data_IF_474205673844
#
_entry.id   IF_474205673844
#
_cell.length_a   1.000
_cell.length_b   1.000
_cell.length_c   1.000
_cell.angle_alpha   90.00
_cell.angle_beta   90.00
_cell.angle_gamma   90.00
#
_symmetry.space_group_name_H-M   'P 1'
#
loop_
_entity.id
_entity.type
_entity.pdbx_description
1 polymer ?
#
# COMPACT_ATOMS: atom_id res chain seq x y z
N UNK A 1 13.77 -29.06 25.70
CA UNK A 1 12.85 -28.45 25.66
C UNK A 1 13.11 -27.26 25.51
N UNK A 2 14.16 -26.16 24.94
CA UNK A 2 14.49 -25.32 24.69
C UNK A 2 14.22 -24.93 22.83
N UNK A 3 14.60 -26.08 22.19
CA UNK A 3 13.87 -25.73 20.76
C UNK A 3 12.63 -25.90 20.22
N UNK A 4 11.90 -26.73 21.01
CA UNK A 4 10.19 -26.56 21.05
C UNK A 4 9.73 -25.10 21.16
N UNK A 5 10.21 -24.58 22.11
CA UNK A 5 9.76 -23.02 22.51
C UNK A 5 9.44 -22.31 21.69
N UNK A 6 11.09 -22.18 21.10
CA UNK A 6 11.93 -21.27 20.23
C UNK A 6 11.19 -21.15 18.66
N UNK A 7 10.68 -22.98 18.32
CA UNK A 7 9.78 -23.12 17.02
C UNK A 7 8.31 -22.56 17.46
N UNK A 8 7.30 -22.90 18.67
CA UNK A 8 6.01 -21.95 18.55
C UNK A 8 6.43 -20.86 18.55
N UNK A 9 7.78 -20.13 19.32
CA UNK A 9 7.35 -18.53 19.47
C UNK A 9 7.42 -17.95 18.05
N UNK A 10 8.29 -19.09 16.69
CA UNK A 10 8.40 -18.40 15.53
C UNK A 10 7.36 -18.75 14.37
N UNK A 11 6.89 -19.93 14.93
CA UNK A 11 5.56 -19.92 14.18
C UNK A 11 4.45 -18.95 14.16
N UNK A 12 4.37 -18.54 15.74
CA UNK A 12 4.01 -17.50 15.93
C UNK A 12 4.18 -16.04 15.53
N UNK A 13 5.10 -15.54 14.98
CA UNK A 13 5.75 -14.58 14.60
C UNK A 13 5.50 -14.93 12.95
N UNK A 14 5.75 -16.25 12.32
CA UNK A 14 4.76 -16.09 10.95
C UNK A 14 4.12 -15.70 10.66
N UNK A 15 2.80 -16.50 11.61
CA UNK A 15 1.26 -16.55 11.98
C UNK A 15 1.17 -14.88 11.87
N UNK A 16 1.82 -14.16 12.44
CA UNK A 16 1.75 -12.31 12.76
C UNK A 16 2.30 -11.75 10.99
N UNK A 17 2.71 -12.36 10.62
CA UNK A 17 3.43 -11.75 9.75
C UNK A 17 2.71 -12.13 8.40
N UNK A 18 2.35 -13.33 8.29
CA UNK A 18 1.21 -13.46 7.67
C UNK A 18 -0.07 -12.54 7.03
N UNK A 19 -0.63 -12.16 8.92
CA UNK A 19 -1.45 -11.46 8.73
C UNK A 19 -1.95 -10.18 8.45
N UNK A 20 -0.31 -9.30 8.07
CA UNK A 20 -0.34 -8.02 7.80
C UNK A 20 0.74 -8.13 6.03
N UNK A 21 -0.15 -7.13 5.48
CA UNK A 21 0.22 -6.37 3.89
C UNK A 21 -0.98 -7.66 2.69
N UNK A 22 -1.32 -6.56 2.09
CA UNK A 22 -1.97 -7.02 1.07
C UNK A 22 -2.10 -5.54 0.62
N UNK A 23 -0.86 -5.53 -0.98
CA UNK A 23 -0.57 -4.97 -1.73
C UNK A 23 -0.44 -5.88 -3.22
N UNK A 24 -1.75 -5.16 -4.22
CA UNK A 24 -1.37 -5.53 -5.53
C UNK A 24 -0.81 -5.96 -6.76
N UNK A 25 -0.87 -6.63 -7.55
CA UNK A 25 -0.25 -6.16 -8.99
C UNK A 25 -1.07 -7.47 -9.67
N UNK A 26 -1.33 -6.73 -11.14
CA UNK A 26 -2.32 -8.09 -12.80
C UNK A 26 -1.50 -7.70 -13.47
N UNK A 27 -1.17 -8.87 -14.15
CA UNK A 27 -0.88 -8.85 -15.48
C UNK A 27 -1.77 -10.10 -16.54
N UNK A 28 -2.17 -10.17 -17.37
CA UNK A 28 -2.43 -11.07 -18.32
C UNK A 28 -2.17 -10.50 -19.69
N UNK A 29 -1.82 -11.88 -20.39
CA UNK A 29 -1.96 -11.49 -22.04
C UNK A 29 -2.05 -12.60 -22.57
N UNK A 30 -3.64 -13.02 -23.53
CA UNK A 30 -3.67 -13.62 -24.53
C UNK A 30 -3.26 -13.93 -25.82
N UNK A 31 -3.24 -15.36 -26.22
CA UNK A 31 -2.61 -15.95 -27.14
C UNK A 31 -3.39 -16.34 -28.56
N UNK A 32 -3.25 -15.82 -29.74
CA UNK A 32 -4.06 -16.02 -30.60
C UNK A 32 -2.99 -16.95 -31.89
N UNK A 33 -3.27 -18.17 -32.10
CA UNK A 33 -2.42 -19.04 -32.98
C UNK A 33 -3.25 -19.06 -34.54
N UNK A 34 -2.16 -19.01 -35.11
CA UNK A 34 -2.38 -19.17 -36.84
C UNK A 34 -1.53 -20.12 -37.71
N UNK A 35 -2.19 -20.91 -38.48
CA UNK A 35 -1.27 -22.01 -39.37
C UNK A 35 -0.42 -21.98 -40.08
N UNK A 36 -0.19 -23.24 -40.29
CA UNK A 36 1.59 -23.12 -40.84
C UNK A 36 1.98 -22.58 -42.38
N UNK A 37 2.64 -22.01 -42.76
CA UNK A 37 2.87 -22.10 -44.37
C UNK A 37 3.81 -23.05 -44.77
N UNK A 38 4.24 -23.52 -45.43
CA UNK A 38 4.53 -24.52 -46.43
C UNK A 38 6.31 -24.24 -46.47
N UNK A 39 7.09 -25.08 -46.61
CA UNK A 39 8.49 -24.68 -46.72
C UNK A 39 8.87 -24.83 -48.31
N UNK A 40 9.51 -23.81 -48.62
CA UNK A 40 10.32 -23.72 -50.02
C UNK A 40 11.65 -25.03 -49.49
N UNK A 41 12.36 -25.59 -50.55
CA UNK A 41 13.09 -26.54 -50.59
C UNK A 41 14.84 -25.87 -50.56
N UNK A 42 15.13 -26.67 -50.00
CA UNK A 42 16.69 -25.71 -49.34
C UNK A 42 18.15 -25.66 -50.61
N UNK A 43 17.77 -25.75 -51.75
CA UNK A 43 18.93 -25.86 -52.57
C UNK A 43 18.88 -24.69 -53.41
N UNK A 44 17.46 -23.92 -53.16
CA UNK A 44 17.61 -22.26 -54.23
C UNK A 44 18.24 -21.07 -53.45
N UNK A 45 18.68 -21.54 -52.04
CA UNK A 45 19.11 -20.34 -50.78
C UNK A 45 20.37 -20.19 -51.44
N UNK A 46 20.82 -19.27 -51.39
CA UNK A 46 22.57 -18.48 -51.58
C UNK A 46 23.02 -18.49 -50.13
N UNK A 47 24.22 -19.35 -49.65
CA UNK A 47 24.99 -19.30 -48.58
C UNK A 47 25.45 -17.82 -48.03
N UNK A 48 25.68 -17.45 -47.03
CA UNK A 48 25.89 -16.92 -46.35
C UNK A 48 27.43 -16.23 -46.24
N UNK A 49 28.27 -15.76 -46.65
CA UNK A 49 30.68 -16.19 -46.53
C UNK A 49 30.36 -14.66 -46.04
N UNK A 50 31.73 -14.27 -45.65
CA UNK A 50 31.99 -13.69 -44.78
C UNK A 50 31.61 -12.51 -43.70
N UNK A 51 31.52 -11.14 -43.82
CA UNK A 51 30.81 -10.48 -42.79
C UNK A 51 29.52 -10.98 -42.82
N UNK A 52 29.20 -10.81 -43.75
CA UNK A 52 27.10 -11.51 -43.53
C UNK A 52 26.85 -12.58 -42.99
N UNK A 53 28.18 -13.58 -42.63
CA UNK A 53 27.68 -14.66 -41.82
C UNK A 53 27.82 -14.38 -40.70
N UNK A 54 28.89 -13.45 -40.37
CA UNK A 54 29.73 -12.84 -38.89
C UNK A 54 28.41 -11.68 -38.55
N UNK A 55 27.82 -11.26 -39.14
CA UNK A 55 26.77 -10.74 -38.84
C UNK A 55 25.48 -10.66 -38.35
N UNK A 56 25.14 -12.01 -38.73
CA UNK A 56 24.11 -13.10 -38.42
C UNK A 56 24.08 -13.77 -37.29
N UNK A 57 25.49 -14.52 -37.57
CA UNK A 57 25.87 -15.14 -36.47
C UNK A 57 26.42 -14.63 -35.01
N UNK A 58 26.71 -13.37 -35.07
CA UNK A 58 27.24 -13.00 -33.76
C UNK A 58 26.58 -13.01 -32.59
N UNK A 59 26.88 -13.06 -31.30
CA UNK A 59 26.46 -13.17 -30.44
C UNK A 59 25.64 -11.86 -30.28
N UNK A 60 23.93 -12.00 -29.58
CA UNK A 60 22.87 -10.82 -29.28
C UNK A 60 22.23 -11.34 -28.26
N UNK A 61 22.43 -10.34 -27.14
CA UNK A 61 21.15 -10.18 -26.02
C UNK A 61 19.61 -10.10 -26.93
N UNK A 62 19.27 -11.16 -27.41
CA UNK A 62 17.37 -11.67 -27.83
C UNK A 62 16.48 -11.67 -26.81
N UNK A 63 16.76 -11.82 -25.72
CA UNK A 63 15.84 -11.57 -24.74
C UNK A 63 15.87 -10.16 -24.07
N UNK A 64 14.76 -9.62 -24.09
CA UNK A 64 14.19 -8.02 -23.55
C UNK A 64 14.75 -7.87 -21.92
N UNK A 65 14.53 -9.35 -21.24
CA UNK A 65 15.14 -9.20 -19.63
C UNK A 65 16.47 -9.26 -19.69
N UNK A 66 17.12 -9.94 -20.59
CA UNK A 66 19.06 -9.98 -20.91
C UNK A 66 19.46 -8.75 -21.13
N UNK A 67 18.69 -7.37 -22.02
CA UNK A 67 18.91 -6.10 -22.80
C UNK A 67 18.79 -5.35 -21.67
N UNK A 68 18.01 -5.85 -20.53
CA UNK A 68 17.74 -4.23 -19.55
C UNK A 68 17.89 -5.15 -17.90
N UNK A 69 19.14 -5.69 -17.72
CA UNK A 69 19.62 -6.54 -16.18
C UNK A 69 18.79 -4.46 -15.79
N UNK A 70 18.12 -4.94 -14.82
CA UNK A 70 18.12 -3.48 -13.59
C UNK A 70 19.06 -4.53 -12.59
N UNK A 71 19.91 -3.65 -11.97
CA UNK A 71 20.53 -3.23 -10.96
C UNK A 71 19.74 -4.46 -9.79
N UNK A 72 20.67 -5.19 -9.26
CA UNK A 72 20.12 -5.88 -8.05
C UNK A 72 19.47 -5.30 -6.97
N UNK A 73 18.36 -4.49 -6.74
CA UNK A 73 18.01 -3.68 -5.69
C UNK A 73 18.10 -4.20 -4.74
N UNK A 74 19.08 -3.84 -3.57
CA UNK A 74 19.41 -3.66 -1.84
C UNK A 74 18.30 -2.67 -1.46
N UNK A 75 18.05 -3.44 0.27
CA UNK A 75 17.34 -2.87 1.17
C UNK A 75 18.15 -1.44 1.27
N UNK A 76 17.98 -0.38 1.51
CA UNK A 76 18.70 0.70 2.14
C UNK A 76 19.02 0.24 3.41
N UNK A 77 20.70 0.25 3.95
CA UNK A 77 20.75 0.30 5.24
C UNK A 77 19.70 0.89 5.78
N UNK A 78 19.35 0.50 7.27
CA UNK A 78 18.04 1.20 8.25
C UNK A 78 18.55 2.78 8.97
N UNK A 79 20.06 2.77 8.85
CA UNK A 79 20.22 3.86 8.91
C UNK A 79 20.18 5.08 7.71
N UNK A 80 19.98 4.65 6.48
CA UNK A 80 19.95 5.93 5.36
C UNK A 80 18.24 6.06 5.35
N UNK A 81 17.19 5.62 6.34
CA UNK A 81 16.10 5.98 6.40
C UNK A 81 15.68 7.07 7.30
N UNK A 82 14.71 7.94 6.33
CA UNK A 82 14.64 9.81 7.09
C UNK A 82 14.28 9.18 8.45
N UNK A 83 14.35 9.60 9.16
CA UNK A 83 14.36 9.56 10.97
C UNK A 83 14.91 8.61 11.88
N UNK A 84 16.47 7.50 11.28
CA UNK A 84 17.29 7.05 11.76
C UNK A 84 18.32 7.74 12.75
N UNK A 85 18.29 7.33 14.06
CA UNK A 85 19.37 8.19 15.01
C UNK A 85 20.63 8.58 14.15
N UNK A 86 21.25 9.82 14.44
CA UNK A 86 22.29 10.32 13.42
C UNK A 86 23.03 9.39 14.12
N UNK A 87 24.47 8.74 13.75
CA UNK A 87 25.59 8.25 14.17
C UNK A 87 26.40 8.98 15.29
N UNK A 88 26.22 10.31 15.21
CA UNK A 88 26.98 11.19 16.54
C UNK A 88 25.84 12.17 16.69
N UNK A 89 25.72 12.79 17.26
CA UNK A 89 25.04 14.00 17.91
C UNK A 89 26.09 14.70 18.34
N UNK A 90 26.02 15.88 17.78
CA UNK A 90 26.82 16.90 17.98
C UNK A 90 26.44 18.13 19.07
N UNK A 91 27.51 17.71 19.95
CA UNK A 91 26.78 18.69 21.10
C UNK A 91 27.51 20.46 21.04
N UNK A 92 27.04 21.26 21.25
CA UNK A 92 27.34 22.77 20.69
C UNK A 92 28.90 23.27 22.26
N UNK A 93 29.53 24.07 21.53
CA UNK A 93 30.79 24.13 22.62
C UNK A 93 30.54 24.44 23.83
N UNK A 94 31.22 24.43 24.86
CA UNK A 94 31.12 24.55 26.43
C UNK A 94 30.68 26.23 26.91
N UNK A 95 31.05 26.96 26.29
CA UNK A 95 30.47 28.28 26.40
C UNK A 95 29.16 28.78 26.11
N UNK A 96 28.68 27.70 24.88
CA UNK A 96 27.64 28.00 24.88
C UNK A 96 26.59 27.32 25.92
N UNK A 97 27.24 25.95 26.17
CA UNK A 97 26.30 25.11 27.35
C UNK A 97 26.35 25.71 28.89
N UNK A 98 26.98 26.55 28.83
CA UNK A 98 27.22 27.39 29.89
C UNK A 98 26.30 28.72 29.90
N UNK A 99 25.97 28.73 28.98
CA UNK A 99 24.74 29.96 28.53
C UNK A 99 23.61 29.25 28.43
N UNK A 100 22.97 28.02 28.41
CA UNK A 100 21.88 26.88 27.95
C UNK A 100 21.42 26.72 29.40
N UNK A 101 22.98 26.55 29.83
CA UNK A 101 22.39 25.70 31.54
C UNK A 101 21.81 26.76 32.78
N UNK A 102 22.35 28.18 32.44
CA UNK A 102 22.28 29.10 33.43
C UNK A 102 21.30 30.29 32.71
N UNK A 103 21.01 31.21 33.38
CA UNK A 103 19.50 32.55 33.04
C UNK A 103 18.38 32.74 32.17
N UNK A 104 18.17 33.32 31.71
CA UNK A 104 16.69 33.54 31.26
C UNK A 104 16.67 32.69 30.17
N UNK A 105 17.64 31.92 29.16
CA UNK A 105 17.40 30.76 28.09
C UNK A 105 17.27 29.52 28.90
N UNK A 106 18.07 29.40 30.07
CA UNK A 106 17.16 27.65 30.63
C UNK A 106 15.95 28.27 31.61
N UNK A 107 15.42 29.13 31.67
CA UNK A 107 13.58 29.69 31.83
C UNK A 107 13.08 29.34 30.74
N UNK A 108 13.56 29.72 29.54
CA UNK A 108 12.72 29.77 27.86
C UNK A 108 13.18 28.25 27.81
N UNK A 109 13.68 27.39 28.02
CA UNK A 109 13.71 25.94 27.34
C UNK A 109 12.76 25.15 28.30
N UNK A 110 12.95 25.54 29.63
CA UNK A 110 12.25 24.96 30.46
C UNK A 110 10.58 25.28 30.19
N UNK A 111 10.36 26.54 29.96
CA UNK A 111 8.82 27.28 29.74
C UNK A 111 8.41 26.17 28.31
N UNK A 112 9.17 25.70 27.10
CA UNK A 112 9.16 25.03 26.20
C UNK A 112 8.78 23.13 26.55
N UNK A 113 9.63 22.98 27.50
CA UNK A 113 9.98 21.64 28.09
C UNK A 113 8.33 21.41 28.50
N UNK A 114 7.63 22.14 29.20
CA UNK A 114 6.53 22.06 29.85
C UNK A 114 5.61 21.81 29.02
N UNK A 115 5.92 21.88 27.48
CA UNK A 115 4.51 21.70 26.75
C UNK A 115 3.91 22.86 26.47
N UNK A 116 4.26 24.57 26.24
CA UNK A 116 3.51 25.68 26.24
C UNK A 116 2.95 26.06 24.90
N UNK A 117 2.14 26.34 24.65
CA UNK A 117 1.48 26.71 22.90
C UNK A 117 2.05 28.06 22.22
N UNK A 118 2.36 28.25 21.36
CA UNK A 118 2.77 29.78 20.34
C UNK A 118 2.24 30.73 21.10
N UNK A 119 0.62 30.89 21.34
CA UNK A 119 -0.10 31.83 21.81
C UNK A 119 0.76 32.31 23.49
N UNK A 120 0.88 31.31 24.32
CA UNK A 120 1.27 31.46 25.35
C UNK A 120 2.59 31.59 25.92
N UNK A 121 3.38 31.56 24.42
CA UNK A 121 4.85 31.94 24.45
C UNK A 121 5.09 33.04 24.29
N UNK A 122 4.11 33.90 23.22
CA UNK A 122 3.98 34.95 22.34
C UNK A 122 3.08 35.91 23.69
N UNK A 123 2.44 35.50 24.81
CA UNK A 123 2.32 36.28 25.72
C UNK A 123 3.19 36.46 27.19
N UNK A 124 3.49 35.49 27.31
CA UNK A 124 4.98 35.44 28.29
C UNK A 124 6.15 36.51 27.80
N UNK A 125 6.66 36.56 26.52
CA UNK A 125 7.29 37.46 25.69
C UNK A 125 6.98 38.49 25.40
N UNK A 126 5.70 38.66 25.60
CA UNK A 126 5.21 40.78 25.78
C UNK A 126 5.84 40.82 26.70
N UNK A 127 6.33 40.65 28.07
CA UNK A 127 6.82 41.11 29.10
C UNK A 127 8.37 41.50 28.61
N UNK A 128 8.39 42.92 28.55
CA UNK A 128 9.81 43.76 28.04
C UNK A 128 10.56 43.41 28.49
N UNK A 129 11.19 42.92 30.17
CA UNK A 129 12.34 42.60 30.83
C UNK A 129 13.19 41.45 30.27
N UNK A 130 12.07 40.56 30.67
CA UNK A 130 12.53 39.15 29.91
C UNK A 130 13.06 38.84 28.48
N UNK A 131 12.15 39.81 27.84
CA UNK A 131 12.42 39.51 26.53
C UNK A 131 14.15 40.42 25.68
N UNK A 132 13.91 41.14 26.77
CA UNK A 132 15.54 42.50 26.53
C UNK A 132 16.65 41.31 27.17
N UNK A 133 16.52 40.76 28.12
CA UNK A 133 17.47 39.55 28.88
C UNK A 133 17.93 38.63 27.75
N UNK A 134 16.86 37.90 27.63
CA UNK A 134 17.25 36.86 26.42
C UNK A 134 17.56 37.32 25.08
N UNK A 135 17.38 38.70 24.49
CA UNK A 135 17.82 39.34 23.13
C UNK A 135 19.45 39.45 23.82
N UNK A 136 20.14 39.74 25.21
CA UNK A 136 21.30 40.00 25.22
C UNK A 136 22.05 38.17 25.10
N UNK A 137 21.26 37.42 25.69
CA UNK A 137 22.07 36.27 25.87
C UNK A 137 22.10 35.81 24.14
N UNK A 138 20.91 35.87 23.05
CA UNK A 138 21.18 35.39 21.34
C UNK A 138 22.58 36.22 20.98
N UNK A 139 22.35 37.91 21.28
CA UNK A 139 23.93 38.43 20.84
C UNK A 139 25.11 37.76 21.70
N UNK A 140 25.49 37.24 22.89
CA UNK A 140 26.46 36.28 23.21
C UNK A 140 26.77 35.49 22.38
N UNK A 141 25.57 34.25 22.13
CA UNK A 141 25.60 33.18 21.66
C UNK A 141 25.76 33.20 19.68
N UNK A 142 25.29 34.56 19.37
CA UNK A 142 25.65 35.22 17.94
C UNK A 142 27.37 35.31 18.45
N UNK A 143 27.93 35.66 19.07
CA UNK A 143 29.77 36.36 19.12
C UNK A 143 30.28 34.71 19.42
N UNK A 144 29.69 33.59 20.22
CA UNK A 144 30.44 32.87 19.94
C UNK A 144 30.57 31.90 18.84
N UNK A 145 29.44 31.90 18.14
CA UNK A 145 29.00 30.68 16.97
C UNK A 145 30.00 31.59 16.13
N UNK A 146 30.16 32.93 15.96
CA UNK A 146 31.13 33.32 15.02
C UNK A 146 32.35 33.48 15.70
N UNK A 147 33.31 33.79 16.57
CA UNK A 147 34.63 33.12 17.46
C UNK A 147 34.62 32.07 17.07
N UNK A 148 34.28 31.14 17.30
CA UNK A 148 34.37 29.30 18.07
C UNK A 148 33.96 28.98 16.47
N UNK A 149 33.18 29.24 15.39
CA UNK A 149 33.31 28.74 14.13
C UNK A 149 32.20 27.45 14.58
N UNK A 150 31.55 27.42 15.19
CA UNK A 150 30.42 26.43 15.84
C UNK A 150 28.94 26.63 14.95
N UNK A 151 28.87 25.02 13.84
CA UNK A 151 27.61 24.96 13.24
C UNK A 151 26.49 24.97 14.31
N UNK A 152 27.13 23.55 15.16
CA UNK A 152 25.80 23.55 16.31
C UNK A 152 24.48 24.50 16.89
N UNK A 153 26.30 25.89 17.10
CA UNK A 153 25.54 26.99 18.00
C UNK A 153 24.78 28.17 16.89
N UNK A 154 25.70 27.93 16.12
CA UNK A 154 24.51 28.54 14.82
C UNK A 154 23.24 28.30 14.45
N UNK A 155 23.08 27.37 14.47
CA UNK A 155 21.78 26.69 14.37
C UNK A 155 21.15 26.82 15.25
N UNK A 156 21.47 26.43 16.44
CA UNK A 156 20.17 26.83 18.33
C UNK A 156 20.31 28.58 17.93
N UNK A 157 21.21 29.49 17.49
CA UNK A 157 20.88 30.82 17.64
C UNK A 157 19.58 31.43 16.38
N UNK A 158 19.76 30.27 15.29
CA UNK A 158 18.21 30.90 14.14
C UNK A 158 17.22 30.19 14.87
N UNK A 159 17.32 28.83 15.80
CA UNK A 159 16.21 28.09 16.32
C UNK A 159 15.49 29.15 17.31
N UNK A 160 15.99 29.61 18.48
CA UNK A 160 16.06 30.46 19.36
C UNK A 160 15.52 31.91 18.88
N UNK A 161 15.76 32.59 17.75
CA UNK A 161 15.39 33.79 17.27
C UNK A 161 14.49 33.78 16.65
N UNK A 162 14.02 32.77 16.03
CA UNK A 162 12.79 32.56 15.42
C UNK A 162 11.25 32.36 16.52
N UNK A 163 11.66 31.84 17.53
CA UNK A 163 10.77 31.49 19.04
C UNK A 163 10.66 33.12 19.24
N UNK A 164 11.80 33.57 19.51
CA UNK A 164 11.79 34.49 20.35
C UNK A 164 11.17 36.13 19.68
N UNK A 165 11.02 35.61 17.94
CA UNK A 165 10.57 36.99 17.26
C UNK A 165 9.20 36.58 16.85
N UNK A 166 8.91 35.61 16.77
CA UNK A 166 7.71 35.74 15.92
C UNK A 166 6.98 33.95 16.29
N UNK A 167 6.86 33.78 18.09
CA UNK A 167 6.19 32.33 18.15
C UNK A 167 5.15 31.59 17.61
N UNK A 168 4.48 32.59 17.18
CA UNK A 168 3.12 32.34 16.78
C UNK A 168 2.53 31.82 15.55
N UNK A 169 3.81 32.31 14.62
CA UNK A 169 4.24 31.65 12.93
C UNK A 169 5.35 30.19 13.08
N UNK A 170 5.76 30.00 14.27
CA UNK A 170 6.88 28.95 14.25
C UNK A 170 6.27 27.93 15.39
N UNK A 171 5.01 27.94 15.75
CA UNK A 171 4.48 27.18 16.66
C UNK A 171 5.07 25.67 16.30
N UNK A 172 5.47 24.85 15.43
CA UNK A 172 6.24 23.63 14.96
C UNK A 172 7.18 23.22 15.94
N UNK A 173 7.85 24.69 16.36
CA UNK A 173 9.27 24.33 17.06
C UNK A 173 9.41 24.21 18.47
N UNK A 174 7.29 25.01 19.30
CA UNK A 174 7.72 24.96 20.46
C UNK A 174 6.49 24.19 20.81
N UNK A 175 5.50 23.19 20.16
CA UNK A 175 4.69 22.54 20.49
C UNK A 175 4.62 21.62 19.78
N UNK A 176 5.28 20.04 20.69
CA UNK A 176 5.32 19.00 20.05
C UNK A 176 3.78 18.49 19.22
N UNK A 177 2.65 18.76 19.98
CA UNK A 177 1.67 18.09 19.24
C UNK A 177 1.48 18.99 18.39
N UNK A 178 1.70 20.33 18.18
CA UNK A 178 0.98 21.15 17.07
C UNK A 178 1.63 20.30 15.66
N UNK A 179 2.74 19.77 15.39
CA UNK A 179 3.24 19.45 14.57
C UNK A 179 2.53 17.87 13.85
N UNK A 180 2.08 16.76 15.24
CA UNK A 180 1.35 16.15 14.75
C UNK A 180 -0.08 16.84 14.79
N UNK A 181 -0.76 17.33 14.93
CA UNK A 181 -2.41 17.97 14.77
C UNK A 181 -1.96 18.65 13.37
N UNK A 182 -0.85 19.05 12.62
CA UNK A 182 -1.23 19.71 11.59
C UNK A 182 -0.91 18.88 10.49
N UNK A 183 -0.12 17.91 11.02
CA UNK A 183 0.22 16.53 9.88
C UNK A 183 -1.35 15.67 10.05
N UNK A 184 -2.15 15.58 11.04
CA UNK A 184 -3.35 14.90 11.19
C UNK A 184 -4.54 15.74 10.41
N UNK A 185 -4.67 16.92 10.95
CA UNK A 185 -5.41 17.68 9.45
C UNK A 185 -4.94 18.23 8.29
N UNK A 186 -3.71 17.89 8.40
CA UNK A 186 -3.18 17.98 6.16
C UNK A 186 -3.68 16.33 5.78
N UNK A 187 -3.82 15.24 6.69
CA UNK A 187 -4.51 14.19 6.07
C UNK A 187 -5.84 14.21 6.49
N UNK A 188 -6.90 14.37 7.18
CA UNK A 188 -7.99 14.65 7.19
C UNK A 188 -8.79 15.34 6.14
N UNK A 189 -7.90 16.43 5.87
CA UNK A 189 -8.20 17.39 4.49
C UNK A 189 -7.55 16.40 3.36
N UNK A 190 -6.67 15.92 3.25
CA UNK A 190 -6.36 15.15 2.16
C UNK A 190 -7.38 13.67 1.91
N UNK A 191 -7.63 13.24 2.60
CA UNK A 191 -8.53 12.02 2.49
C UNK A 191 -10.40 12.51 2.25
N UNK A 192 -10.68 14.23 3.08
CA UNK A 192 -12.40 14.32 2.30
C UNK A 192 -11.73 14.77 1.35
N UNK A 193 -10.74 15.18 0.72
CA UNK A 193 -10.52 15.38 -0.66
C UNK A 193 -10.89 14.56 -1.67
N UNK A 194 -9.94 13.19 -1.36
CA UNK A 194 -10.16 12.03 -1.85
C UNK A 194 -11.75 11.70 -1.97
N UNK A 195 -12.05 11.12 -0.81
CA UNK A 195 -13.80 10.94 -0.58
C UNK A 195 -14.61 11.72 -1.67
N UNK A 196 -14.18 12.91 -1.33
CA UNK A 196 -15.55 13.76 -2.10
C UNK A 196 -15.11 14.02 -3.71
N UNK A 197 -13.96 13.78 -4.15
CA UNK A 197 -13.72 12.98 -5.96
C UNK A 197 -14.81 12.17 -6.09
N UNK A 198 -14.47 11.02 -5.21
CA UNK A 198 -14.69 9.84 -5.51
C UNK A 198 -16.18 9.82 -5.50
N UNK A 199 -17.30 10.07 -4.31
CA UNK A 199 -18.56 10.39 -4.24
C UNK A 199 -18.87 11.08 -5.48
N UNK A 200 -18.32 12.30 -6.20
CA UNK A 200 -18.77 13.02 -6.97
C UNK A 200 -18.49 12.39 -7.98
N UNK A 201 -17.65 11.36 -8.47
CA UNK A 201 -17.75 10.55 -9.61
C UNK A 201 -18.63 9.12 -9.50
N UNK A 202 -19.08 8.69 -8.45
CA UNK A 202 -19.68 7.78 -8.19
C UNK A 202 -21.39 8.34 -8.48
N UNK A 203 -21.41 9.61 -7.97
CA UNK A 203 -22.81 10.58 -8.50
C UNK A 203 -22.87 10.96 -9.89
N UNK A 204 -21.97 11.02 -10.38
CA UNK A 204 -22.12 11.23 -11.74
C UNK A 204 -22.14 9.58 -12.76
N UNK A 205 -21.39 8.37 -11.76
CA UNK A 205 -22.10 7.76 -12.91
C UNK A 205 -23.74 6.99 -12.68
N UNK A 206 -23.91 7.36 -10.91
CA UNK A 206 -25.22 7.40 -10.78
C UNK A 206 -26.26 8.12 -11.30
N UNK A 207 -25.73 9.14 -12.00
CA UNK A 207 -27.31 10.12 -12.96
C UNK A 207 -26.85 9.53 -14.02
N UNK A 208 -26.06 8.94 -14.66
CA UNK A 208 -25.96 8.43 -16.14
C UNK A 208 -26.98 6.96 -15.90
N UNK A 209 -26.86 6.23 -15.13
CA UNK A 209 -27.63 4.99 -14.91
C UNK A 209 -28.93 5.09 -14.88
N UNK A 210 -29.33 6.28 -13.73
CA UNK A 210 -30.65 6.70 -13.59
C UNK A 210 -31.43 7.11 -14.90
N UNK A 211 -30.77 8.00 -15.57
CA UNK A 211 -31.34 8.43 -16.96
C UNK A 211 -31.70 7.25 -17.89
N UNK A 212 -30.62 6.34 -18.00
CA UNK A 212 -30.87 5.12 -18.89
C UNK A 212 -31.94 4.06 -18.03
N UNK A 213 -31.71 3.99 -16.60
CA UNK A 213 -33.15 3.50 -16.12
C UNK A 213 -35.02 4.18 -16.68
N UNK A 214 -34.77 5.55 -16.65
CA UNK A 214 -36.04 6.21 -16.77
C UNK A 214 -36.08 6.07 -18.53
N UNK A 215 -34.98 5.89 -19.23
CA UNK A 215 -35.61 5.84 -20.71
C UNK A 215 -35.98 4.15 -20.75
N UNK A 216 -35.86 3.34 -20.25
CA UNK A 216 -36.40 1.68 -20.11
C UNK A 216 -37.88 1.56 -19.09
N UNK A 217 -38.35 3.14 -18.48
CA UNK A 217 -39.49 2.83 -17.73
C UNK A 217 -39.72 3.15 -16.60
N UNK A 218 -38.36 2.74 -16.00
CA UNK A 218 -38.24 2.93 -14.17
C UNK A 218 -38.02 4.64 -14.07
N UNK A 219 -39.61 4.99 -12.83
CA UNK A 219 -39.37 6.08 -12.95
C UNK A 219 -38.21 6.99 -11.72
N UNK A 220 -37.93 8.07 -11.83
CA UNK A 220 -35.96 8.52 -11.06
C UNK A 220 -36.81 8.76 -9.42
N UNK A 221 -37.81 8.13 -9.02
CA UNK A 221 -38.52 8.17 -7.24
C UNK A 221 -38.08 7.09 -7.13
N UNK A 222 -38.23 5.62 -7.78
CA UNK A 222 -38.09 4.32 -7.62
C UNK A 222 -36.19 3.97 -7.47
N UNK A 223 -35.58 4.37 -8.48
CA UNK A 223 -33.76 4.66 -8.17
C UNK A 223 -33.41 5.25 -6.61
N UNK A 224 -34.39 5.43 -5.89
CA UNK A 224 -33.72 6.07 -4.27
C UNK A 224 -33.23 4.89 -3.83
N UNK A 225 -33.50 3.30 -4.16
CA UNK A 225 -33.27 2.26 -3.20
C UNK A 225 -31.96 2.13 -3.65
N UNK A 226 -31.00 1.73 -2.53
CA UNK A 226 -29.52 1.20 -2.87
C UNK A 226 -29.87 -0.17 -3.26
N UNK A 227 -30.45 -1.28 -3.10
CA UNK A 227 -30.39 -2.14 -3.99
C UNK A 227 -30.33 -2.24 -5.63
N UNK A 228 -31.07 -1.27 -6.04
CA UNK A 228 -31.18 -0.79 -7.25
C UNK A 228 -29.46 -0.42 -7.92
N UNK A 229 -28.87 0.67 -7.18
CA UNK A 229 -27.34 0.95 -7.57
C UNK A 229 -26.29 -0.59 -7.32
N UNK A 230 -26.79 -1.44 -6.66
CA UNK A 230 -25.89 -2.24 -6.43
C UNK A 230 -25.73 -3.13 -7.94
N UNK A 231 -27.58 -3.79 -8.16
CA UNK A 231 -27.92 -4.90 -9.11
C UNK A 231 -27.49 -3.87 -10.51
N UNK A 232 -27.14 -2.80 -10.91
CA UNK A 232 -27.01 -2.09 -11.47
C UNK A 232 -25.51 -1.30 -11.96
N UNK A 233 -24.78 -1.60 -10.72
CA UNK A 233 -23.39 -1.29 -10.85
C UNK A 233 -22.67 -0.20 -10.94
N UNK A 234 -23.45 0.58 -9.82
CA UNK A 234 -23.13 1.78 -9.41
C UNK A 234 -21.87 1.91 -8.69
N UNK A 235 -21.62 1.24 -7.83
CA UNK A 235 -19.98 0.87 -7.44
C UNK A 235 -19.21 0.22 -7.89
N UNK A 236 -19.41 -0.13 -9.34
CA UNK A 236 -18.39 -0.83 -10.07
C UNK A 236 -17.20 -0.40 -10.17
N UNK A 237 -17.34 1.38 -10.23
CA UNK A 237 -15.84 2.10 -10.50
C UNK A 237 -14.95 1.90 -8.56
N UNK A 238 -15.69 1.25 -8.23
CA UNK A 238 -14.88 1.55 -6.70
C UNK A 238 -14.29 0.26 -6.84
N UNK A 239 -12.61 0.46 -6.55
CA UNK A 239 -11.63 -0.70 -6.72
C UNK A 239 -12.38 -1.68 -5.76
N UNK A 240 -12.67 -3.23 -6.29
CA UNK A 240 -12.87 -4.07 -5.62
C UNK A 240 -11.76 -4.42 -4.60
N UNK A 241 -11.90 -4.66 -3.54
CA UNK A 241 -11.02 -4.98 -2.59
C UNK A 241 -11.02 -6.41 -2.67
N UNK A 242 -10.25 -6.48 -3.77
CA UNK A 242 -9.13 -8.30 -3.75
C UNK A 242 -8.84 -9.05 -1.95
N UNK A 243 -9.08 -7.87 -1.03
CA UNK A 243 -8.78 -8.75 0.04
C UNK A 243 -9.44 -10.11 0.64
N UNK A 244 -10.77 -10.27 -0.06
CA UNK A 244 -11.74 -11.40 0.37
C UNK A 244 -11.35 -12.51 -0.57
N UNK A 245 -10.53 -11.58 -2.37
CA UNK A 245 -10.30 -12.92 -3.13
C UNK A 245 -9.05 -13.75 -2.72
N UNK A 246 -8.05 -12.72 -2.56
CA UNK A 246 -6.64 -12.78 -1.60
C UNK A 246 -6.80 -13.35 -0.20
N UNK A 247 -7.65 -13.72 0.20
CA UNK A 247 -8.02 -14.25 1.23
C UNK A 247 -8.56 -15.67 1.22
N UNK A 248 -9.66 -15.84 0.51
CA UNK A 248 -9.94 -17.21 -0.47
C UNK A 248 -8.66 -18.01 -0.77
N UNK A 249 -8.16 -17.19 -1.90
CA UNK A 249 -7.21 -17.97 -2.34
C UNK A 249 -6.16 -18.35 -1.19
N UNK A 250 -5.39 -17.85 -0.33
CA UNK A 250 -4.51 -17.80 0.58
C UNK A 250 -4.91 -18.89 1.10
N UNK A 251 -6.40 -18.96 1.35
CA UNK A 251 -6.57 -20.16 2.04
C UNK A 251 -7.93 -21.58 1.94
N UNK A 252 -7.62 -21.95 0.48
CA UNK A 252 -7.39 -22.68 -0.30
C UNK A 252 -7.76 -23.86 0.12
N UNK A 253 -6.76 -24.36 0.87
CA UNK A 253 -6.68 -25.64 1.09
C UNK A 253 -7.66 -25.93 2.22
N UNK A 254 -7.29 -24.88 3.53
CA UNK A 254 -7.92 -25.08 4.89
C UNK A 254 -9.91 -25.07 4.44
N UNK A 255 -9.87 -24.20 3.09
CA UNK A 255 -11.47 -24.52 2.77
C UNK A 255 -12.08 -25.30 2.16
N UNK A 256 -10.97 -26.63 1.30
CA UNK A 256 -11.47 -27.13 0.62
C UNK A 256 -11.39 -28.37 1.59
N UNK A 257 -10.36 -28.46 2.30
CA UNK A 257 -9.71 -29.98 3.49
C UNK A 257 -10.04 -29.37 4.65
N UNK A 258 -10.50 -30.52 5.03
CA UNK A 258 -9.93 -30.61 6.96
C UNK A 258 -8.78 -30.36 6.78
N UNK A 259 -8.19 -29.44 7.74
CA UNK A 259 -7.44 -28.55 7.94
C UNK A 259 -6.49 -29.47 9.17
N UNK A 260 -7.56 -29.90 10.14
CA UNK A 260 -6.84 -30.69 11.14
C UNK A 260 -6.01 -32.13 11.11
N UNK A 261 -6.61 -32.69 9.45
CA UNK A 261 -5.68 -33.76 8.95
C UNK A 261 -5.05 -33.42 8.00
N UNK A 262 -4.12 -32.34 8.28
CA UNK A 262 -2.85 -31.86 7.47
C UNK A 262 -1.88 -33.13 7.51
N UNK A 263 -1.51 -32.92 8.92
CA UNK A 263 -0.53 -34.12 9.19
C UNK A 263 -0.83 -34.99 9.59
N UNK A 264 -0.53 -36.41 9.73
CA UNK A 264 -0.90 -37.63 10.03
C UNK A 264 0.04 -38.72 9.87
N UNK A 265 -0.24 -39.35 10.86
CA UNK A 265 1.06 -40.66 11.37
C UNK A 265 0.48 -41.84 10.25
N UNK A 266 1.56 -42.16 9.79
CA UNK A 266 0.88 -43.23 8.67
C UNK A 266 1.46 -44.37 9.41
N UNK A 267 0.77 -45.32 9.19
CA UNK A 267 0.85 -46.51 10.20
C UNK A 267 1.52 -47.73 9.79
N UNK A 268 1.80 -47.54 8.85
CA UNK A 268 3.29 -49.14 7.72
C UNK A 268 4.41 -47.92 8.23
N UNK A 269 5.06 -46.97 8.18
CA UNK A 269 5.96 -46.38 8.61
C UNK A 269 6.73 -45.71 9.98
N UNK A 270 5.46 -45.72 10.87
CA UNK A 270 5.33 -45.08 12.35
C UNK A 270 5.86 -43.33 11.92
N UNK A 271 5.64 -42.63 10.88
CA UNK A 271 6.33 -41.61 10.05
C UNK A 271 5.34 -40.54 10.19
N UNK A 272 5.71 -39.45 10.34
CA UNK A 272 4.28 -38.19 10.55
C UNK A 272 4.98 -37.61 9.05
N UNK A 273 3.60 -38.25 7.96
CA UNK A 273 3.80 -37.45 6.82
C UNK A 273 2.35 -36.46 6.18
N UNK A 274 3.24 -35.84 5.40
CA UNK A 274 2.07 -33.91 5.29
C UNK A 274 1.11 -34.90 4.16
N UNK A 275 -0.46 -34.56 3.92
CA UNK A 275 -1.27 -34.23 2.60
C UNK A 275 -0.56 -34.02 1.46
N UNK A 276 0.60 -32.80 1.34
CA UNK A 276 1.35 -32.26 0.42
C UNK A 276 2.38 -33.97 0.16
N UNK A 277 2.57 -34.55 0.56
CA UNK A 277 3.45 -35.49 0.23
C UNK A 277 2.57 -36.47 -1.48
N UNK A 278 1.33 -36.23 -1.16
CA UNK A 278 0.39 -36.87 -2.21
C UNK A 278 0.13 -36.61 -3.88
N UNK A 279 0.57 -36.96 -4.57
CA UNK A 279 0.82 -36.24 -5.92
C UNK A 279 -0.64 -35.83 -6.42
N UNK A 280 -1.72 -36.98 -5.73
CA UNK A 280 -3.46 -36.82 -6.58
C UNK A 280 -4.00 -35.27 -5.37
N UNK A 281 -3.19 -35.52 -4.24
CA UNK A 281 -3.71 -33.97 -3.75
C UNK A 281 -3.29 -32.53 -4.46
N UNK A 282 -2.22 -32.51 -4.61
CA UNK A 282 -1.12 -31.89 -5.45
C UNK A 282 -2.24 -31.39 -6.95
N UNK A 283 -2.60 -32.50 -7.69
CA UNK A 283 -3.03 -32.14 -8.83
C UNK A 283 -4.27 -31.45 -8.75
N UNK A 284 -5.36 -32.05 -7.15
CA UNK A 284 -6.64 -31.55 -6.73
C UNK A 284 -6.42 -30.00 -6.46
N UNK A 285 -5.09 -29.23 -5.98
CA UNK A 285 -5.07 -28.19 -5.86
C UNK A 285 -4.62 -27.19 -6.70
N UNK A 286 -3.95 -27.93 -7.58
CA UNK A 286 -3.51 -27.32 -9.10
C UNK A 286 -4.87 -26.79 -10.16
N UNK A 287 -5.56 -27.98 -9.98
CA UNK A 287 -7.07 -27.60 -11.26
C UNK A 287 -8.01 -26.86 -11.02
N UNK A 288 -8.12 -26.28 -9.90
CA UNK A 288 -9.34 -25.47 -9.47
C UNK A 288 -10.35 -25.79 -9.32
N UNK A 289 -11.00 -27.18 -10.13
CA UNK A 289 -12.42 -27.84 -10.26
C UNK A 289 -12.06 -28.95 -9.34
N UNK A 290 -13.36 -28.64 -8.57
CA UNK A 290 -13.62 -30.33 -7.59
C UNK A 290 -13.91 -29.70 -5.94
N UNK A 291 -15.33 -29.69 -6.11
CA UNK A 291 -16.20 -29.81 -5.02
C UNK A 291 -15.93 -31.40 -4.96
N UNK A 292 -15.32 -31.95 -5.03
CA UNK A 292 -15.14 -33.64 -4.71
C UNK A 292 -14.73 -33.71 -3.34
N UNK A 293 -15.83 -33.93 -1.80
CA UNK A 293 -15.22 -33.71 -0.71
C UNK A 293 -14.09 -35.25 -0.71
N UNK A 294 -12.78 -34.28 -0.47
CA UNK A 294 -12.24 -35.66 -0.31
C UNK A 294 -12.53 -36.25 1.18
N UNK A 295 -13.18 -37.33 1.30
CA UNK A 295 -13.66 -38.27 2.27
C UNK A 295 -11.98 -38.10 2.67
N UNK A 296 -11.70 -37.43 4.13
CA UNK A 296 -10.83 -37.76 5.10
C UNK A 296 -11.32 -39.24 6.04
N UNK A 297 -10.75 -40.31 6.10
CA UNK A 297 -11.29 -40.86 7.02
C UNK A 297 -11.09 -40.52 7.97
N UNK A 298 -12.23 -40.59 9.26
CA UNK A 298 -12.28 -40.41 10.47
C UNK A 298 -11.46 -41.04 11.09
N UNK A 299 -10.24 -40.94 11.52
CA UNK A 299 -9.89 -41.98 12.67
C UNK A 299 -9.17 -40.88 13.70
N UNK A 300 -9.82 -40.82 14.51
CA UNK A 300 -9.49 -40.43 16.06
C UNK A 300 -8.01 -39.92 16.34
N UNK A 301 -8.01 -38.68 16.49
CA UNK A 301 -7.24 -37.79 16.92
C UNK A 301 -7.60 -37.31 18.35
N UNK A 302 -7.17 -37.85 19.36
CA UNK A 302 -7.65 -37.41 20.62
C UNK A 302 -7.46 -36.49 21.10
N UNK A 303 -8.08 -35.21 21.83
CA UNK A 303 -7.65 -33.74 21.69
C UNK A 303 -6.73 -33.39 22.63
N UNK A 304 -5.43 -34.04 22.63
CA UNK A 304 -4.25 -33.16 23.53
C UNK A 304 -3.88 -32.16 22.82
N UNK A 305 -4.33 -31.05 23.80
CA UNK A 305 -4.24 -29.58 23.89
C UNK A 305 -3.02 -28.99 23.25
N UNK A 306 -1.87 -29.80 22.64
CA UNK A 306 -0.53 -29.66 22.84
C UNK A 306 -0.38 -30.43 21.85
N UNK A 307 0.23 -29.65 20.80
CA UNK A 307 0.68 -30.59 19.23
C UNK A 307 2.17 -31.33 19.96
N UNK A 308 2.35 -32.57 19.55
CA UNK A 308 3.03 -33.91 19.95
C UNK A 308 4.46 -32.91 19.20
N UNK A 309 5.68 -33.10 20.12
CA UNK A 309 7.01 -33.13 19.56
C UNK A 309 7.58 -33.16 18.25
N UNK A 310 6.89 -34.91 17.84
CA UNK A 310 7.03 -34.89 16.45
C UNK A 310 6.52 -34.53 15.74
N UNK A 311 5.52 -33.68 15.63
CA UNK A 311 4.42 -33.04 14.28
C UNK A 311 4.77 -31.60 14.75
N UNK A 312 5.65 -31.33 15.83
CA UNK A 312 6.34 -29.53 15.58
C UNK A 312 7.68 -30.24 14.40
N UNK A 313 8.56 -31.11 14.61
CA UNK A 313 9.73 -31.51 14.12
C UNK A 313 9.47 -31.70 12.56
N UNK A 314 8.58 -32.29 12.10
CA UNK A 314 7.86 -32.64 10.76
C UNK A 314 7.48 -31.04 10.37
N UNK A 315 6.96 -30.23 10.79
CA UNK A 315 6.34 -28.99 10.40
C UNK A 315 7.69 -28.42 10.27
N UNK A 316 8.54 -28.30 10.84
CA UNK A 316 9.81 -27.24 11.13
C UNK A 316 10.77 -28.12 10.02
N UNK A 317 10.82 -29.42 9.30
CA UNK A 317 11.51 -29.53 8.43
C UNK A 317 10.87 -29.36 6.92
N UNK A 318 9.26 -29.13 6.78
CA UNK A 318 8.63 -28.17 5.80
C UNK A 318 8.38 -27.16 5.83
N UNK A 319 9.28 -26.62 6.86
CA UNK A 319 9.21 -24.80 6.44
C UNK A 319 10.79 -24.81 5.97
N UNK A 320 11.85 -25.42 6.18
CA UNK A 320 13.47 -25.54 6.09
C UNK A 320 12.85 -25.88 4.73
N UNK A 321 12.30 -26.74 4.23
CA UNK A 321 11.78 -27.22 2.67
C UNK A 321 11.84 -25.96 1.69
N UNK A 322 10.63 -25.33 2.43
CA UNK A 322 9.82 -23.88 2.00
C UNK A 322 10.67 -23.03 2.13
N UNK A 323 12.12 -23.06 2.69
CA UNK A 323 13.22 -21.63 2.77
C UNK A 323 12.89 -20.91 3.80
N UNK A 324 12.10 -21.03 4.44
CA UNK A 324 11.33 -20.02 5.72
C UNK A 324 11.96 -20.20 7.11
N UNK A 325 12.73 -21.02 7.25
CA UNK A 325 13.71 -21.16 8.49
C UNK A 325 14.84 -21.34 8.09
N UNK A 326 16.07 -20.61 8.40
CA UNK A 326 17.29 -21.16 8.31
C UNK A 326 17.90 -23.07 8.77
N UNK A 327 19.10 -23.24 8.49
CA UNK A 327 19.00 -24.91 8.45
C UNK A 327 19.32 -25.10 10.42
N UNK A 328 19.89 -23.64 10.73
CA UNK A 328 19.99 -23.76 12.47
C UNK A 328 18.16 -23.45 13.53
N UNK A 329 17.47 -23.59 12.67
CA UNK A 329 15.79 -22.95 12.89
C UNK A 329 15.89 -21.60 13.52
N UNK A 330 17.47 -21.00 13.84
CA UNK A 330 17.56 -19.81 13.92
C UNK A 330 17.18 -18.54 13.79
N UNK A 331 16.77 -18.31 12.74
CA UNK A 331 16.64 -17.10 11.65
C UNK A 331 15.23 -17.12 10.71
N UNK A 332 14.54 -16.42 10.71
CA UNK A 332 13.20 -16.82 9.56
C UNK A 332 13.96 -15.84 8.24
N UNK A 333 13.66 -16.28 6.81
CA UNK A 333 14.01 -15.54 6.10
C UNK A 333 12.62 -15.03 5.82
N UNK A 334 12.68 -13.67 6.20
CA UNK A 334 11.42 -12.61 5.40
C UNK A 334 11.42 -12.17 4.26
N UNK A 335 12.45 -12.35 3.39
CA UNK A 335 12.61 -12.14 2.00
C UNK A 335 11.49 -13.13 1.25
N UNK A 336 11.85 -14.30 1.86
CA UNK A 336 10.67 -15.88 1.49
C UNK A 336 9.30 -15.82 1.92
N UNK A 337 9.09 -14.90 2.66
CA UNK A 337 7.69 -14.81 3.68
C UNK A 337 7.09 -13.91 2.56
N UNK A 338 7.75 -12.76 2.37
CA UNK A 338 7.54 -11.68 1.18
C UNK A 338 7.36 -12.16 -0.25
N UNK A 339 7.92 -12.79 -0.78
CA UNK A 339 7.85 -13.78 -1.97
C UNK A 339 6.42 -14.40 -1.93
N UNK A 340 6.36 -15.57 -1.22
CA UNK A 340 4.68 -15.93 -0.81
C UNK A 340 3.65 -15.74 -0.58
N UNK A 341 3.68 -14.41 0.20
CA UNK A 341 2.54 -13.33 0.50
C UNK A 341 2.12 -12.59 -1.05
N UNK A 342 3.01 -12.83 -1.95
CA UNK A 342 2.74 -12.21 -3.57
C UNK A 342 1.92 -13.16 -4.17
N UNK A 343 2.62 -14.28 -4.39
CA UNK A 343 2.40 -15.19 -5.32
C UNK A 343 1.31 -16.74 -4.88
N UNK A 344 -0.02 -16.60 -4.43
CA UNK A 344 -0.72 -16.68 -3.70
C UNK A 344 -1.14 -18.00 -4.49
N UNK A 345 -0.84 -18.52 -5.74
CA UNK A 345 -1.74 -19.76 -6.44
C UNK A 345 -0.73 -20.23 -6.78
N UNK A 346 1.04 -20.34 -6.35
CA UNK A 346 1.75 -21.35 -6.19
C UNK A 346 1.62 -22.10 -4.66
N UNK A 347 2.13 -23.20 -5.44
CA UNK A 347 2.08 -24.95 -4.53
C UNK A 347 2.82 -24.55 -2.68
N UNK A 348 3.86 -23.70 -2.89
CA UNK A 348 4.58 -23.27 -1.75
C UNK A 348 3.90 -22.71 -0.81
N UNK A 349 3.42 -21.01 -1.25
CA UNK A 349 2.58 -20.18 -1.02
C UNK A 349 0.93 -21.22 0.05
N UNK A 350 0.57 -22.17 -0.98
CA UNK A 350 -0.35 -22.71 -0.39
C UNK A 350 0.28 -23.75 0.46
N UNK A 351 1.34 -24.40 0.74
CA UNK A 351 1.79 -24.96 1.56
C UNK A 351 1.84 -24.51 2.73
N UNK A 352 2.47 -23.18 2.97
CA UNK A 352 2.89 -22.37 3.45
C UNK A 352 1.69 -21.53 4.47
N UNK A 353 0.82 -21.63 3.87
CA UNK A 353 -0.73 -21.33 4.84
C UNK A 353 -1.58 -22.56 5.02
N UNK A 354 -1.54 -23.55 4.38
CA UNK A 354 -2.22 -24.61 5.14
C UNK A 354 -1.38 -24.94 6.43
N UNK A 355 0.02 -24.71 6.32
CA UNK A 355 1.20 -25.36 7.76
C UNK A 355 0.61 -24.24 9.11
N UNK A 356 0.51 -22.87 8.59
CA UNK A 356 -0.19 -21.98 9.54
C UNK A 356 -1.91 -22.34 9.88
N UNK A 357 -2.72 -22.45 9.00
CA UNK A 357 -3.72 -22.85 9.39
C UNK A 357 -4.15 -24.30 9.87
N UNK A 358 -2.84 -25.28 10.00
CA UNK A 358 -3.21 -26.33 10.62
C UNK A 358 -2.52 -26.47 11.96
N UNK A 359 -1.78 -25.40 12.11
CA UNK A 359 -1.11 -24.85 13.65
C UNK A 359 -2.36 -24.18 14.13
N UNK A 360 -2.86 -22.85 13.65
CA UNK A 360 -3.52 -22.50 14.41
C UNK A 360 -5.05 -22.82 14.78
N UNK A 361 -5.63 -23.83 13.79
CA UNK A 361 -6.59 -24.87 14.40
C UNK A 361 -6.24 -25.55 15.71
N UNK A 362 -4.91 -26.43 15.90
CA UNK A 362 -4.46 -26.94 17.02
C UNK A 362 -3.90 -25.86 18.43
N UNK A 363 -4.05 -24.88 18.38
CA UNK A 363 -3.70 -23.64 19.04
C UNK A 363 -4.85 -23.01 19.58
N UNK A 364 -5.70 -22.56 18.82
CA UNK A 364 -6.93 -22.62 19.52
C UNK A 364 -8.38 -22.88 19.23
N UNK A 365 -8.81 -23.42 20.07
CA UNK A 365 -10.11 -24.16 19.70
C UNK A 365 -11.24 -23.49 18.70
N UNK A 366 -11.17 -22.35 18.82
CA UNK A 366 -11.91 -22.19 18.08
C UNK A 366 -11.98 -21.37 16.57
N UNK A 367 -10.79 -21.59 16.15
CA UNK A 367 -10.24 -21.38 14.68
C UNK A 367 -10.85 -22.11 13.85
N UNK A 368 -11.66 -20.87 13.08
CA UNK A 368 -11.79 -21.85 11.95
C UNK A 368 -11.88 -20.67 10.67
N UNK A 369 -11.54 -21.14 9.37
CA UNK A 369 -11.75 -20.36 8.53
C UNK A 369 -13.20 -19.62 7.69
N UNK A 370 -12.92 -18.53 7.64
CA UNK A 370 -14.02 -17.90 7.14
C UNK A 370 -14.29 -18.20 5.40
N UNK A 371 -15.24 -18.98 5.22
CA UNK A 371 -15.41 -19.39 3.92
C UNK A 371 -16.42 -18.37 3.05
N UNK A 372 -17.60 -17.48 4.12
CA UNK A 372 -18.48 -16.91 3.32
C UNK A 372 -17.56 -15.68 3.45
N UNK A 373 -17.95 -15.40 1.63
CA UNK A 373 -17.49 -13.77 1.03
C UNK A 373 -18.04 -12.86 2.46
N UNK A 374 -19.22 -12.60 2.09
CA UNK A 374 -20.13 -12.22 3.26
C UNK A 374 -19.72 -11.51 4.28
N UNK A 375 -19.06 -12.69 5.24
CA UNK A 375 -18.72 -12.79 6.83
C UNK A 375 -17.41 -11.59 6.55
N UNK A 376 -16.36 -11.86 5.63
CA UNK A 376 -15.17 -11.58 5.15
C UNK A 376 -15.00 -10.33 4.72
N UNK A 377 -15.95 -9.75 4.02
CA UNK A 377 -16.38 -8.06 3.54
C UNK A 377 -16.65 -7.35 5.02
N UNK A 378 -17.23 -8.08 5.52
CA UNK A 378 -17.98 -7.36 7.05
C UNK A 378 -16.38 -6.74 7.77
N UNK A 379 -15.60 -7.68 8.34
CA UNK A 379 -14.46 -7.39 8.63
C UNK A 379 -13.60 -6.37 7.67
N UNK A 380 -13.56 -6.23 6.86
CA UNK A 380 -12.99 -5.08 6.20
C UNK A 380 -14.05 -3.57 6.02
N UNK A 381 -13.69 -3.00 6.34
CA UNK A 381 -14.13 -1.79 6.10
C UNK A 381 -15.23 -1.20 4.92
N UNK A 382 -15.09 -2.66 3.58
CA UNK A 382 -15.78 -2.41 2.49
C UNK A 382 -17.15 -1.82 2.63
N UNK A 383 -18.39 -2.50 3.87
CA UNK A 383 -19.57 -1.97 3.97
C UNK A 383 -19.56 -0.99 4.53
N UNK A 384 -18.51 -0.64 5.69
CA UNK A 384 -18.75 1.01 6.62
C UNK A 384 -18.11 1.75 5.34
N UNK A 385 -17.57 1.60 3.82
CA UNK A 385 -17.14 3.03 3.26
C UNK A 385 -18.80 2.73 2.31
N UNK A 386 -18.94 1.39 2.40
CA UNK A 386 -20.48 1.12 1.47
C UNK A 386 -21.10 2.06 1.96
N UNK A 387 -21.78 1.57 2.78
CA UNK A 387 -22.91 2.33 3.69
C UNK A 387 -22.75 3.51 3.74
N UNK A 388 -21.34 4.09 3.69
CA UNK A 388 -21.34 5.87 3.98
C UNK A 388 -21.64 6.77 2.82
N UNK A 389 -21.08 5.68 1.89
CA UNK A 389 -20.82 6.36 0.06
C UNK A 389 -22.76 6.22 -0.07
N UNK A 390 -23.26 5.06 0.25
CA UNK A 390 -24.85 5.03 -0.12
C UNK A 390 -25.96 6.30 0.27
N UNK A 391 -25.31 6.01 1.80
CA UNK A 391 -25.96 7.56 3.06
C UNK A 391 -26.01 8.42 1.84
N UNK A 392 -24.70 9.19 1.84
CA UNK A 392 -24.50 10.37 1.34
C UNK A 392 -24.75 10.76 -0.60
N UNK A 393 -24.60 9.29 -0.95
CA UNK A 393 -25.34 9.05 -2.19
C UNK A 393 -26.28 9.49 -2.11
N UNK A 394 -27.54 9.21 -1.27
CA UNK A 394 -28.86 8.97 -1.15
C UNK A 394 -29.45 10.45 -0.82
N UNK A 395 -28.39 11.40 0.31
CA UNK A 395 -28.72 12.60 0.31
C UNK A 395 -28.73 13.59 -0.83
N UNK A 396 -27.29 13.07 -1.94
CA UNK A 396 -27.30 14.16 -2.87
C UNK A 396 -28.29 13.79 -3.83
N UNK A 397 -28.73 12.44 -3.80
CA UNK A 397 -29.14 11.99 -5.25
C UNK A 397 -30.78 12.52 -4.53
N UNK A 398 -31.65 12.52 -3.49
CA UNK A 398 -32.40 13.16 -2.94
C UNK A 398 -32.57 14.96 -3.09
N UNK A 399 -31.77 15.20 -3.24
CA UNK A 399 -31.23 17.09 -3.46
C UNK A 399 -31.56 17.10 -5.45
N UNK A 400 -30.81 16.25 -5.52
CA UNK A 400 -31.18 16.35 -7.16
C UNK A 400 -32.32 16.15 -7.34
N UNK A 401 -33.11 15.38 -7.09
CA UNK A 401 -34.38 15.54 -7.87
C UNK A 401 -35.34 16.48 -6.74
N UNK A 402 -34.83 16.54 -5.67
CA UNK A 402 -35.90 17.91 -5.19
C UNK A 402 -35.35 19.26 -6.11
N UNK A 403 -34.15 19.23 -6.71
CA UNK A 403 -34.07 20.70 -7.39
C UNK A 403 -33.95 21.09 -8.49
N UNK A 404 -34.59 19.87 -9.16
CA UNK A 404 -34.72 19.41 -10.89
C UNK A 404 -33.50 20.06 -11.61
N UNK A 405 -32.57 19.20 -11.54
CA UNK A 405 -31.49 19.09 -11.97
C UNK A 405 -31.14 19.91 -13.12
N UNK A 406 -30.04 21.29 -12.40
CA UNK A 406 -29.51 22.19 -13.02
C UNK A 406 -28.72 21.42 -14.42
N UNK A 407 -29.01 21.81 -15.74
CA UNK A 407 -28.30 21.61 -17.02
C UNK A 407 -27.07 21.62 -16.56
N UNK A 408 -25.85 20.47 -16.64
CA UNK A 408 -24.79 21.18 -16.50
C UNK A 408 -24.48 22.33 -17.23
N UNK A 409 -24.29 23.22 -16.27
CA UNK A 409 -23.80 24.63 -16.50
C UNK A 409 -22.27 24.60 -17.50
N UNK A 410 -21.40 24.64 -18.43
CA UNK A 410 -20.22 24.48 -19.20
C UNK A 410 -19.76 25.52 -17.75
N UNK A 411 -18.80 25.07 -17.17
CA UNK A 411 -17.96 26.14 -16.08
C UNK A 411 -17.82 26.85 -16.75
N UNK A 412 -18.03 28.01 -15.85
CA UNK A 412 -17.62 29.52 -16.60
C UNK A 412 -15.72 29.32 -16.81
N UNK A 413 -15.75 28.97 -18.35
CA UNK A 413 -14.54 29.10 -18.60
C UNK A 413 -13.89 30.35 -18.48
N UNK A 414 -12.56 30.06 -17.99
CA UNK A 414 -11.77 30.84 -17.36
C UNK A 414 -11.36 32.20 -18.64
N UNK A 415 -11.45 33.25 -18.72
CA UNK A 415 -11.08 33.98 -19.84
C UNK A 415 -10.29 33.51 -20.95
N UNK A 416 -9.07 33.54 -20.41
CA UNK A 416 -7.99 32.94 -20.71
C UNK A 416 -7.90 31.47 -21.50
N UNK A 417 -8.72 30.91 -21.31
CA UNK A 417 -9.06 29.45 -21.94
C UNK A 417 -10.59 29.64 -23.48
N UNK A 418 -11.06 30.57 -23.04
CA UNK A 418 -12.18 30.79 -23.51
C UNK A 418 -11.83 30.80 -25.33
N UNK A 419 -10.86 31.07 -25.97
CA UNK A 419 -10.08 31.60 -27.10
C UNK A 419 -9.99 30.16 -27.22
N UNK A 420 -9.11 29.45 -26.87
CA UNK A 420 -8.45 28.03 -26.79
C UNK A 420 -9.58 26.97 -27.04
N UNK A 421 -10.33 27.11 -26.31
CA UNK A 421 -11.99 26.15 -26.61
C UNK A 421 -12.89 26.65 -27.78
N UNK A 422 -12.87 27.50 -27.86
CA UNK A 422 -13.45 28.28 -29.30
C UNK A 422 -12.16 27.29 -30.95
N UNK A 423 -11.23 28.02 -30.73
CA UNK A 423 -10.13 27.39 -31.38
C UNK A 423 -10.52 25.74 -31.83
N UNK A 424 -9.91 25.01 -30.66
CA UNK A 424 -10.22 23.35 -30.72
C UNK A 424 -11.86 23.68 -30.99
N UNK A 425 -12.96 23.98 -30.75
CA UNK A 425 -14.28 23.71 -31.38
C UNK A 425 -14.32 23.89 -32.86
N UNK A 426 -13.30 24.52 -33.70
CA UNK A 426 -13.40 24.90 -34.73
C UNK A 426 -12.64 23.69 -35.63
N UNK A 427 -13.32 23.41 -36.99
CA UNK A 427 -12.80 22.13 -37.72
C UNK A 427 -11.10 22.39 -38.33
N UNK A 428 -10.57 21.21 -38.13
CA UNK A 428 -8.97 21.30 -38.55
C UNK A 428 -9.06 22.51 -40.23
N UNK A 429 -10.02 22.17 -41.02
CA UNK A 429 -9.50 22.84 -42.27
C UNK A 429 -10.20 24.55 -41.90
N UNK A 430 -10.79 25.27 -41.16
CA UNK A 430 -11.44 26.05 -40.69
C UNK A 430 -10.05 27.13 -39.82
N UNK A 431 -9.42 26.22 -38.79
CA UNK A 431 -7.87 26.67 -38.27
C UNK A 431 -6.93 26.63 -39.28
N UNK A 432 -6.82 25.88 -39.99
CA UNK A 432 -5.95 26.22 -41.27
C UNK A 432 -6.16 27.68 -41.66
N UNK A 433 -7.42 27.69 -42.48
CA UNK A 433 -7.56 29.20 -42.84
C UNK A 433 -7.00 30.26 -42.17
N UNK A 434 -7.87 30.11 -40.96
CA UNK A 434 -7.42 31.54 -39.98
C UNK A 434 -5.78 31.77 -39.91
N UNK A 435 -5.49 30.34 -39.60
CA UNK A 435 -4.02 30.85 -39.22
C UNK A 435 -3.28 31.28 -40.41
N UNK A 436 -3.38 30.96 -42.10
CA UNK A 436 -2.98 31.50 -43.06
C UNK A 436 -3.29 32.59 -43.70
N UNK A 437 -4.76 33.34 -42.78
CA UNK A 437 -5.41 34.75 -43.04
C UNK A 437 -4.68 35.53 -41.82
N UNK A 438 -4.04 34.72 -40.73
CA UNK A 438 -2.90 36.26 -39.90
C UNK A 438 -1.96 36.21 -40.36
N UNK A 439 -1.02 34.91 -41.06
CA UNK A 439 0.16 34.71 -41.56
C UNK A 439 0.22 36.19 -42.74
N UNK A 440 -0.63 36.12 -43.57
CA UNK A 440 -0.61 37.05 -44.62
C UNK A 440 -1.19 38.69 -43.65
N UNK A 441 -1.87 38.93 -42.58
CA UNK A 441 -1.91 40.34 -42.60
C UNK A 441 -0.82 40.73 -41.94
N UNK A 442 0.42 39.53 -41.04
CA UNK A 442 1.75 39.96 -40.38
C UNK A 442 2.58 39.94 -41.68
N UNK A 443 2.19 39.54 -42.88
CA UNK A 443 3.38 39.93 -44.26
C UNK A 443 3.31 40.64 -44.71
N UNK A 444 1.89 41.36 -44.65
CA UNK A 444 1.76 42.66 -45.66
C UNK A 444 1.94 44.05 -44.75
N UNK A 445 2.25 43.50 -43.90
CA UNK A 445 2.94 45.08 -42.46
C UNK A 445 4.74 44.86 -42.84
#
# INVERSE_FOLDING_TARGET
MLPVYVTSLKLLFLVAIFSKTSGFYITSPANYASLPKQRPLFASKNQLKGARKFSRNRPKKKRPSAVYPSPTLYYGNVQDYFGAPPEYLAVPVDSTLNLLRNGPLHELLSILHKGTTGQELSKILSTGSFRLDLSKELGQLKTIAKTMSCDVTSDLVIYLERIINSPEQHEHFIDRFYTLNRLHTFWELRETNRYNRMLKRIFLRLRSIAFKMKNVGIPLKDFTTPELWHKYGVFKTLPNNTMVDNYLSKHRVALKCNIKGLYFRNRETNKISSKFDDPDFISTICSGEGTSEVVCDEEDIEPENHLSPEYIERITMDLKDLKLLSDDCTKLNMSRVDELQRDLDTLDSQKAYAIRDYYLSWKYSDYSVVSSPYILESFVDHRYRTKTLERDLLVKYKGWLRHGAPRHKPKPMNLKYRHLAIWHGLSKNKRRFLAREYVRTLTTK
#
